data_IF_012561726696
#
_entry.id   IF_012561726696
#
_cell.length_a   1.000
_cell.length_b   1.000
_cell.length_c   1.000
_cell.angle_alpha   90.00
_cell.angle_beta   90.00
_cell.angle_gamma   90.00
#
_symmetry.space_group_name_H-M   'P 1'
#
loop_
_entity.id
_entity.type
_entity.pdbx_description
1 polymer ?
#
# COMPACT_ATOMS: atom_id res chain seq x y z
N UNK A 1 22.02 2.76 -36.22
CA UNK A 1 20.64 3.00 -35.56
C UNK A 1 20.84 2.59 -33.88
N UNK A 2 20.53 3.62 -33.53
CA UNK A 2 20.25 3.80 -31.97
C UNK A 2 19.42 3.52 -31.75
N UNK A 3 19.08 2.31 -31.10
CA UNK A 3 17.86 1.61 -30.31
C UNK A 3 17.34 3.06 -29.26
N UNK A 4 16.33 3.38 -29.55
CA UNK A 4 15.91 4.72 -28.23
C UNK A 4 15.51 3.74 -27.24
N UNK A 5 16.31 3.86 -26.01
CA UNK A 5 16.35 3.47 -24.65
C UNK A 5 15.00 4.15 -24.86
N UNK A 6 13.60 3.65 -24.07
CA UNK A 6 12.92 4.11 -23.53
C UNK A 6 13.04 4.65 -22.23
N UNK A 7 13.43 6.18 -21.92
CA UNK A 7 13.65 6.64 -20.57
C UNK A 7 13.21 5.84 -19.57
N UNK A 8 13.41 4.99 -18.64
CA UNK A 8 13.08 4.25 -17.25
C UNK A 8 12.44 5.53 -16.64
N UNK A 9 11.13 5.34 -15.66
CA UNK A 9 10.88 6.41 -15.15
C UNK A 9 11.65 6.66 -13.72
N UNK A 10 12.38 5.50 -13.36
CA UNK A 10 13.41 5.52 -11.86
C UNK A 10 14.81 6.21 -12.42
N UNK A 11 15.01 6.42 -13.84
CA UNK A 11 16.65 6.75 -13.89
C UNK A 11 16.52 7.91 -13.73
N UNK A 12 17.27 8.97 -12.78
CA UNK A 12 17.72 10.37 -12.54
C UNK A 12 18.32 10.47 -13.88
N UNK A 13 17.99 11.90 -14.79
CA UNK A 13 18.37 11.82 -15.95
C UNK A 13 19.57 12.73 -15.60
N UNK A 14 20.63 13.17 -16.37
CA UNK A 14 21.56 14.11 -16.59
C UNK A 14 21.28 15.48 -16.45
N UNK A 15 21.79 15.95 -14.70
CA UNK A 15 21.10 17.87 -14.66
C UNK A 15 19.82 17.48 -14.21
N UNK A 16 19.18 16.49 -13.58
CA UNK A 16 18.16 16.41 -12.85
C UNK A 16 18.36 16.26 -11.59
N UNK A 17 18.04 16.91 -10.63
CA UNK A 17 18.24 17.14 -9.29
C UNK A 17 17.05 16.79 -8.19
N UNK A 18 16.96 15.76 -7.78
CA UNK A 18 16.17 14.85 -6.87
C UNK A 18 16.54 14.88 -5.27
N UNK A 19 16.16 15.90 -4.56
CA UNK A 19 16.21 15.83 -3.03
C UNK A 19 15.25 16.24 -1.87
N UNK A 20 15.08 15.16 -0.92
CA UNK A 20 14.11 15.10 0.07
C UNK A 20 14.29 16.61 0.65
N UNK A 21 12.53 17.44 0.76
CA UNK A 21 12.72 18.77 1.24
C UNK A 21 11.24 18.71 2.00
N UNK A 22 10.52 20.08 2.96
CA UNK A 22 9.70 19.37 3.21
C UNK A 22 9.06 19.37 2.88
N UNK A 23 8.29 19.74 1.57
CA UNK A 23 7.20 19.31 0.45
C UNK A 23 7.01 17.66 1.04
N UNK A 24 8.27 16.74 1.14
CA UNK A 24 7.85 15.40 1.25
C UNK A 24 7.45 14.79 2.72
N UNK A 25 7.72 15.55 3.48
CA UNK A 25 7.01 15.66 4.97
C UNK A 25 6.05 15.92 4.94
N UNK A 26 5.32 17.40 4.43
CA UNK A 26 4.03 17.49 3.88
C UNK A 26 3.20 16.25 3.73
N UNK A 27 3.81 15.96 2.34
CA UNK A 27 3.17 14.83 1.88
C UNK A 27 2.54 13.33 2.47
N UNK A 28 3.82 12.98 3.30
CA UNK A 28 3.27 11.84 4.39
C UNK A 28 2.28 12.52 5.31
N UNK A 29 2.61 13.75 5.69
CA UNK A 29 1.17 13.77 6.61
C UNK A 29 -0.11 14.02 5.99
N UNK A 30 0.22 14.54 4.98
CA UNK A 30 -1.22 14.42 3.73
C UNK A 30 -1.69 12.74 3.81
N UNK A 31 -0.70 12.29 3.43
CA UNK A 31 -1.35 10.76 3.11
C UNK A 31 -1.85 10.12 4.51
N UNK A 32 -1.19 10.27 5.49
CA UNK A 32 -1.09 9.79 6.92
C UNK A 32 -2.75 9.82 7.31
N UNK A 33 -2.92 11.46 7.58
CA UNK A 33 -4.48 11.62 7.47
C UNK A 33 -5.34 11.14 6.62
N UNK A 34 -5.16 12.07 5.40
CA UNK A 34 -6.16 10.88 4.51
C UNK A 34 -6.36 9.15 4.09
N UNK A 35 -5.17 8.50 4.83
CA UNK A 35 -5.83 7.22 5.37
C UNK A 35 -6.32 6.74 6.29
N UNK A 36 -5.98 7.97 7.22
CA UNK A 36 -6.92 7.37 8.66
C UNK A 36 -8.13 7.67 8.58
N UNK A 37 -8.30 8.81 7.40
CA UNK A 37 -9.26 9.39 7.15
C UNK A 37 -10.71 8.19 6.64
N UNK A 38 -9.86 7.58 5.39
CA UNK A 38 -10.35 6.65 4.51
C UNK A 38 -10.97 5.66 5.07
N UNK A 39 -9.57 5.30 6.05
CA UNK A 39 -9.65 3.82 6.99
C UNK A 39 -10.88 3.57 7.45
N UNK A 40 -11.38 5.07 8.59
CA UNK A 40 -12.30 5.03 9.41
C UNK A 40 -13.85 5.02 8.87
N UNK A 41 -13.71 6.39 7.47
CA UNK A 41 -14.68 6.45 6.75
C UNK A 41 -15.42 5.19 5.83
N UNK A 42 -14.44 4.59 5.52
CA UNK A 42 -14.27 3.57 4.32
C UNK A 42 -14.46 2.19 4.71
N UNK A 43 -14.50 1.88 6.01
CA UNK A 43 -14.54 0.54 6.67
C UNK A 43 -15.94 -0.20 6.61
N UNK A 44 -16.46 0.18 5.75
CA UNK A 44 -18.34 -0.07 5.42
C UNK A 44 -17.56 -1.75 4.31
N UNK A 45 -18.09 -2.35 5.74
CA UNK A 45 -18.73 -3.72 5.55
C UNK A 45 -19.41 -3.70 4.30
N UNK A 46 -18.60 -4.18 3.24
CA UNK A 46 -18.82 -5.33 2.05
C UNK A 46 -19.11 -6.58 2.42
N UNK A 47 -19.70 -6.94 3.35
CA UNK A 47 -19.94 -8.30 3.92
C UNK A 47 -20.35 -9.63 3.43
N UNK A 48 -19.83 -10.33 2.55
CA UNK A 48 -20.65 -11.53 3.40
C UNK A 48 -20.67 -11.98 4.52
N UNK A 49 -21.61 -12.37 4.98
CA UNK A 49 -21.67 -12.47 6.42
C UNK A 49 -20.78 -13.74 6.51
N UNK A 50 -19.45 -14.55 7.22
CA UNK A 50 -19.12 -14.87 7.56
C UNK A 50 -18.29 -15.12 9.25
N UNK A 51 -19.14 -15.98 10.12
CA UNK A 51 -19.29 -15.32 11.38
C UNK A 51 -17.54 -15.34 11.66
N UNK A 52 -16.47 -15.21 11.65
CA UNK A 52 -14.96 -15.01 11.55
C UNK A 52 -14.63 -14.74 13.24
N UNK A 53 -15.27 -13.86 13.75
CA UNK A 53 -14.76 -13.38 15.07
C UNK A 53 -15.93 -11.88 15.52
N UNK A 54 -15.18 -11.01 16.56
CA UNK A 54 -15.62 -10.14 16.93
C UNK A 54 -15.39 -8.75 16.54
N UNK A 55 -14.58 -8.68 15.38
CA UNK A 55 -13.93 -7.62 14.97
C UNK A 55 -14.68 -7.83 13.47
N UNK A 56 -15.83 -6.89 12.49
CA UNK A 56 -15.71 -7.64 11.38
C UNK A 56 -14.48 -7.31 10.28
N UNK A 57 -14.41 -8.07 9.92
CA UNK A 57 -12.78 -8.21 8.66
C UNK A 57 -13.81 -7.21 7.67
N UNK A 58 -13.05 -6.30 7.52
CA UNK A 58 -13.34 -5.13 6.28
C UNK A 58 -12.64 -6.16 4.95
N UNK A 59 -13.42 -6.91 4.05
CA UNK A 59 -13.19 -7.67 2.50
C UNK A 59 -12.63 -6.27 1.56
N UNK A 60 -12.68 -5.44 2.16
CA UNK A 60 -12.27 -4.70 1.56
C UNK A 60 -11.86 -3.15 1.67
N UNK A 61 -10.14 -2.81 2.39
CA UNK A 61 -9.95 -1.83 2.79
C UNK A 61 -9.38 -0.46 2.09
N UNK A 62 -9.93 0.92 1.88
CA UNK A 62 -9.21 1.51 0.39
C UNK A 62 -8.14 2.07 0.98
N UNK A 63 -8.38 2.47 2.37
CA UNK A 63 -7.05 3.09 3.00
C UNK A 63 -5.63 2.07 2.58
N UNK A 64 -5.44 0.71 2.24
CA UNK A 64 -4.22 -0.14 1.77
C UNK A 64 -3.84 0.70 0.15
N UNK A 65 -4.78 0.95 -0.09
CA UNK A 65 -4.82 1.90 -1.63
C UNK A 65 -3.51 2.94 -1.74
N UNK A 66 -4.12 3.83 -0.88
CA UNK A 66 -3.06 4.90 -0.23
C UNK A 66 -1.88 5.06 0.05
N UNK A 67 -1.66 3.54 0.97
CA UNK A 67 -0.42 2.87 1.18
C UNK A 67 0.75 2.65 0.21
N UNK A 68 0.29 2.38 -0.74
CA UNK A 68 0.45 1.32 -1.86
C UNK A 68 0.96 2.10 -2.39
N UNK A 69 0.10 3.03 -3.65
CA UNK A 69 0.75 4.01 -4.23
C UNK A 69 0.99 5.33 -3.59
N UNK A 70 0.96 5.44 -2.58
CA UNK A 70 1.47 6.65 -1.51
C UNK A 70 3.12 6.21 -1.90
N UNK A 71 3.45 4.82 -1.78
CA UNK A 71 4.87 4.46 -1.72
C UNK A 71 5.82 4.35 -2.87
N UNK A 72 5.03 4.01 -3.58
CA UNK A 72 5.23 4.22 -5.26
C UNK A 72 5.36 5.34 -5.98
N UNK A 73 4.74 6.53 -5.54
CA UNK A 73 5.30 7.97 -6.20
C UNK A 73 6.40 8.15 -4.79
N UNK A 74 5.76 8.42 -3.87
CA UNK A 74 6.60 9.20 -2.61
C UNK A 74 7.85 8.18 -1.96
N UNK A 75 8.03 7.32 -2.13
CA UNK A 75 9.12 6.09 -1.66
C UNK A 75 8.93 5.85 -0.18
N UNK A 76 10.08 6.16 0.77
CA UNK A 76 10.17 6.06 2.28
C UNK A 76 9.05 7.03 2.68
N UNK A 77 8.63 8.44 2.11
CA UNK A 77 7.48 8.93 3.14
C UNK A 77 6.24 8.48 2.73
N UNK A 78 5.56 7.84 1.31
CA UNK A 78 4.59 7.61 1.65
C UNK A 78 4.78 6.04 2.26
N UNK A 79 6.08 5.08 2.62
CA UNK A 79 6.05 4.02 3.25
C UNK A 79 6.07 4.40 4.92
N UNK A 80 6.35 5.85 5.29
CA UNK A 80 6.29 6.31 7.01
C UNK A 80 4.68 6.19 7.05
N UNK A 81 3.95 7.15 6.18
CA UNK A 81 2.70 7.43 6.09
C UNK A 81 2.10 5.93 6.53
N UNK A 82 2.27 5.15 5.42
CA UNK A 82 1.59 3.71 5.16
C UNK A 82 1.69 3.02 6.97
N UNK A 83 2.98 3.08 7.22
CA UNK A 83 2.93 1.96 8.28
C UNK A 83 2.52 2.65 9.60
N UNK A 84 2.33 3.82 9.46
CA UNK A 84 1.68 4.73 10.85
C UNK A 84 -0.08 4.70 10.83
N UNK A 85 -0.42 4.98 9.62
CA UNK A 85 -1.86 5.36 9.74
C UNK A 85 -2.82 4.02 10.13
N UNK A 86 -2.60 2.70 9.98
CA UNK A 86 -3.03 1.49 10.36
C UNK A 86 -2.68 1.63 11.84
N UNK A 87 -1.69 2.00 12.70
CA UNK A 87 -1.39 1.92 13.84
C UNK A 87 -2.28 3.22 15.08
N UNK A 88 -2.42 4.00 14.14
CA UNK A 88 -3.46 5.47 14.44
C UNK A 88 -4.32 5.14 14.27
N UNK A 89 -4.73 4.48 13.51
CA UNK A 89 -6.46 4.39 13.08
C UNK A 89 -6.97 3.55 14.05
N UNK A 90 -5.91 2.51 13.88
CA UNK A 90 -6.61 1.02 14.69
C UNK A 90 -7.02 1.60 16.23
N UNK A 91 -5.99 2.17 16.73
CA UNK A 91 -5.89 2.69 18.25
C UNK A 91 -6.90 3.50 18.34
N UNK A 92 -7.04 4.52 17.70
CA UNK A 92 -8.30 5.37 17.19
C UNK A 92 -9.95 4.47 17.27
N UNK A 93 -9.80 3.55 16.92
CA UNK A 93 -10.49 2.24 16.73
C UNK A 93 -11.11 1.46 17.82
N UNK A 94 -9.98 1.60 18.37
CA UNK A 94 -10.05 0.87 20.34
C UNK A 94 -9.62 -0.53 20.21
N UNK A 95 -8.78 -0.72 19.10
CA UNK A 95 -8.19 -2.29 19.10
C UNK A 95 -6.46 -1.91 20.10
N UNK A 96 -6.60 -3.15 20.76
CA UNK A 96 -5.22 -2.94 21.48
C UNK A 96 -3.89 -2.35 21.17
N UNK A 97 -2.91 -1.52 22.21
CA UNK A 97 -1.85 -1.22 21.55
C UNK A 97 -1.02 -1.80 20.74
N UNK A 98 -0.66 -3.13 21.96
CA UNK A 98 0.14 -4.30 21.54
C UNK A 98 -0.48 -4.93 20.62
N UNK A 99 -1.27 -5.07 20.11
CA UNK A 99 -1.91 -5.73 18.82
C UNK A 99 -1.14 -4.93 17.48
N UNK A 100 -1.25 -3.49 17.53
CA UNK A 100 -1.44 -2.62 16.48
C UNK A 100 0.12 -2.42 16.23
N UNK A 101 1.22 -2.18 17.82
CA UNK A 101 2.43 -2.32 17.34
C UNK A 101 2.83 -3.71 16.87
N UNK A 102 2.53 -4.70 16.90
CA UNK A 102 2.76 -5.80 16.59
C UNK A 102 1.85 -6.02 15.31
N UNK A 103 1.42 -5.61 14.62
CA UNK A 103 0.92 -5.14 13.27
C UNK A 103 1.68 -4.78 12.13
N UNK A 104 2.92 -3.78 12.45
CA UNK A 104 4.12 -2.38 12.19
C UNK A 104 4.56 -3.27 11.03
N UNK A 105 5.48 -3.99 10.70
CA UNK A 105 5.99 -4.99 9.98
C UNK A 105 5.36 -5.42 9.10
N UNK A 106 4.23 -5.48 9.27
CA UNK A 106 3.08 -6.07 8.14
C UNK A 106 2.65 -4.61 7.24
N UNK A 107 2.56 -3.75 7.97
CA UNK A 107 2.59 -2.36 7.15
C UNK A 107 3.62 -1.68 6.43
N UNK A 108 4.86 -2.12 7.39
CA UNK A 108 6.36 -1.63 6.68
C UNK A 108 6.05 -2.62 4.79
N UNK A 109 5.66 -3.78 5.20
CA UNK A 109 5.93 -4.54 4.18
C UNK A 109 4.96 -4.73 3.11
N UNK A 110 3.81 -4.43 3.35
CA UNK A 110 2.56 -3.78 2.26
C UNK A 110 2.88 -2.84 1.72
N UNK A 111 3.64 -1.41 2.28
CA UNK A 111 4.06 0.01 1.51
C UNK A 111 5.28 -0.15 1.01
N UNK A 112 6.28 -1.39 1.54
CA UNK A 112 7.38 -1.64 0.92
C UNK A 112 7.69 -1.97 -0.44
N UNK A 113 6.66 -3.08 -0.77
CA UNK A 113 6.82 -3.81 -1.97
C UNK A 113 6.23 -3.64 -2.97
N UNK A 114 5.75 -2.73 -3.06
CA UNK A 114 4.92 -2.32 -4.16
C UNK A 114 6.12 -1.03 -4.91
N UNK A 115 6.57 -0.19 -4.02
CA UNK A 115 7.54 0.41 -4.59
C UNK A 115 9.03 -0.40 -4.94
N UNK A 116 9.38 -1.36 -4.53
CA UNK A 116 10.53 -2.34 -4.61
C UNK A 116 10.65 -3.17 -5.87
N UNK A 117 9.12 -3.47 -5.89
CA UNK A 117 8.99 -4.91 -6.71
C UNK A 117 8.75 -3.51 -8.05
N UNK A 118 8.43 -2.79 -8.53
CA UNK A 118 8.11 -1.72 -9.60
C UNK A 118 9.44 -1.14 -9.56
N UNK A 119 10.66 -1.00 -9.06
CA UNK A 119 11.71 -0.31 -9.15
C UNK A 119 13.02 -1.77 -9.49
N UNK A 120 12.59 -2.84 -8.60
CA UNK A 120 13.53 -3.99 -8.94
C UNK A 120 13.50 -4.56 -10.48
N UNK A 121 11.83 -4.59 -10.93
CA UNK A 121 11.54 -4.90 -12.35
C UNK A 121 11.34 -3.37 -13.15
N UNK A 122 11.73 -2.48 -12.95
CA UNK A 122 11.98 -1.27 -13.72
C UNK A 122 10.76 -1.52 -14.21
N UNK A 123 9.61 -1.48 -14.14
CA UNK A 123 7.76 -1.05 -13.95
C UNK A 123 7.34 0.20 -14.58
N UNK A 124 6.71 0.76 -15.04
CA UNK A 124 5.92 2.10 -15.42
C UNK A 124 5.08 2.65 -14.16
N UNK A 125 5.04 3.11 -13.06
CA UNK A 125 4.27 3.82 -12.43
C UNK A 125 2.60 4.04 -13.14
N UNK A 126 2.84 4.69 -14.26
CA UNK A 126 1.70 5.08 -15.23
C UNK A 126 0.29 3.95 -15.64
N UNK A 127 1.09 2.48 -15.24
CA UNK A 127 0.64 1.34 -16.30
C UNK A 127 0.74 1.36 -17.43
N UNK A 128 1.91 1.75 -18.22
CA UNK A 128 2.32 2.11 -19.87
C UNK A 128 2.13 0.85 -20.26
N UNK A 129 2.47 -0.81 -19.75
CA UNK A 129 2.10 -1.86 -20.61
C UNK A 129 1.45 -2.71 -19.72
N UNK A 130 0.96 -3.55 -20.67
CA UNK A 130 0.37 -4.91 -20.07
C UNK A 130 1.08 -5.53 -18.88
N UNK A 131 2.13 -5.79 -18.73
CA UNK A 131 3.44 -6.03 -17.89
C UNK A 131 3.28 -5.54 -16.64
N UNK A 132 3.34 -4.07 -16.87
CA UNK A 132 3.11 -3.08 -15.68
C UNK A 132 1.86 -3.35 -15.09
N UNK A 133 0.70 -3.78 -15.76
CA UNK A 133 -0.38 -3.82 -15.44
C UNK A 133 -0.97 -5.65 -14.50
N UNK A 134 -0.52 -6.23 -14.78
CA UNK A 134 0.16 -7.90 -14.43
C UNK A 134 1.12 -7.67 -13.20
N UNK A 135 1.80 -7.03 -13.16
CA UNK A 135 2.60 -7.24 -12.48
C UNK A 135 2.26 -6.03 -11.05
N UNK A 136 1.24 -4.97 -11.11
CA UNK A 136 0.29 -4.61 -9.98
C UNK A 136 -0.69 -5.15 -9.53
N UNK A 137 -1.45 -5.86 -10.21
CA UNK A 137 -2.47 -6.38 -9.83
C UNK A 137 -2.09 -7.61 -9.11
N UNK A 138 -1.68 -8.62 -10.05
CA UNK A 138 -1.17 -9.85 -9.00
C UNK A 138 -0.18 -9.93 -8.39
N UNK A 139 0.95 -9.15 -8.32
CA UNK A 139 1.98 -9.33 -7.52
C UNK A 139 2.02 -8.28 -6.36
N UNK A 140 2.04 -6.95 -6.54
CA UNK A 140 1.41 -5.81 -5.44
C UNK A 140 0.38 -6.33 -5.02
N UNK A 141 -0.90 -6.09 -5.59
CA UNK A 141 -2.00 -6.69 -5.39
C UNK A 141 -2.29 -7.93 -4.62
N UNK A 142 -2.41 -8.84 -5.14
CA UNK A 142 -1.99 -10.35 -4.69
C UNK A 142 -0.83 -10.68 -3.48
N UNK A 143 0.09 -11.35 -4.27
CA UNK A 143 0.50 -11.68 -3.87
C UNK A 143 1.69 -11.41 -2.94
N UNK A 144 2.13 -9.99 -2.53
CA UNK A 144 2.81 -9.31 -1.54
C UNK A 144 1.93 -9.66 -0.12
N UNK A 145 0.74 -9.88 -0.58
CA UNK A 145 0.03 -9.76 0.82
C UNK A 145 -0.19 -11.08 1.53
N UNK A 146 0.65 -11.87 0.69
CA UNK A 146 0.65 -13.35 1.25
C UNK A 146 1.57 -13.49 2.61
N UNK A 147 2.57 -12.73 3.15
CA UNK A 147 3.49 -13.19 4.30
C UNK A 147 2.62 -11.93 5.38
N UNK A 148 1.99 -11.11 4.97
CA UNK A 148 1.00 -9.65 6.02
C UNK A 148 0.10 -10.52 6.01
N UNK A 149 -0.90 -11.47 5.82
CA UNK A 149 -1.85 -12.23 5.96
C UNK A 149 -1.51 -13.38 7.12
N UNK A 150 -0.94 -14.09 6.37
CA UNK A 150 0.14 -14.89 7.41
C UNK A 150 0.11 -14.56 9.12
N UNK A 151 0.99 -13.54 9.35
CA UNK A 151 1.24 -12.47 10.06
C UNK A 151 0.05 -12.47 11.00
N UNK A 152 -0.71 -11.59 10.40
CA UNK A 152 -1.86 -10.33 10.39
C UNK A 152 -2.67 -11.87 11.34
N UNK A 153 -3.07 -12.71 11.09
CA UNK A 153 -3.70 -14.22 11.12
C UNK A 153 -3.05 -15.00 12.62
N UNK A 154 -2.05 -14.90 12.51
CA UNK A 154 -1.32 -15.81 13.88
C UNK A 154 -1.52 -14.55 15.05
N UNK A 155 -1.10 -13.12 14.76
CA UNK A 155 -1.62 -12.37 15.36
C UNK A 155 -2.59 -11.97 16.17
N UNK A 156 -3.72 -12.17 15.34
CA UNK A 156 -5.20 -11.96 16.21
C UNK A 156 -5.87 -13.66 16.09
N UNK A 157 -5.19 -14.53 15.94
CA UNK A 157 -5.56 -16.07 17.17
C UNK A 157 -4.80 -15.62 18.43
N UNK A 158 -3.83 -15.38 18.13
CA UNK A 158 -2.88 -15.68 19.56
C UNK A 158 -3.55 -14.55 20.75
N UNK A 159 -4.16 -13.34 20.56
CA UNK A 159 -5.05 -12.66 21.25
C UNK A 159 -6.47 -12.86 21.13
N UNK A 160 -6.88 -13.69 20.67
CA UNK A 160 -8.51 -14.12 20.68
C UNK A 160 -9.32 -13.37 20.28
N UNK A 161 -8.82 -12.54 19.09
CA UNK A 161 -8.99 -11.60 18.37
C UNK A 161 -9.93 -11.83 16.96
N UNK A 162 -9.73 -13.73 16.52
CA UNK A 162 -9.99 -14.04 15.20
C UNK A 162 -10.65 -15.04 15.87
N UNK A 163 -11.53 -15.55 15.23
CA UNK A 163 -12.04 -17.26 15.53
C UNK A 163 -12.74 -17.65 14.46
N UNK A 164 -12.94 -19.04 14.22
CA UNK A 164 -13.39 -19.97 12.96
C UNK A 164 -12.35 -20.52 12.16
N UNK A 165 -12.28 -20.47 10.66
CA UNK A 165 -11.28 -21.06 9.92
C UNK A 165 -10.09 -20.09 9.63
N UNK A 166 -9.09 -20.50 10.22
CA UNK A 166 -7.69 -19.52 10.16
C UNK A 166 -7.25 -19.42 8.30
N UNK A 167 -8.00 -20.41 7.39
CA UNK A 167 -7.75 -20.18 6.15
C UNK A 167 -8.68 -19.65 5.35
N UNK A 168 -10.00 -19.19 5.83
CA UNK A 168 -10.97 -18.35 5.86
C UNK A 168 -10.46 -16.97 5.62
N UNK A 169 -9.51 -16.85 6.99
CA UNK A 169 -9.29 -15.24 7.98
C UNK A 169 -8.23 -15.11 7.07
N UNK A 170 -7.44 -15.83 6.41
CA UNK A 170 -6.06 -15.66 5.58
C UNK A 170 -6.60 -15.18 4.46
N UNK A 171 -7.35 -15.81 3.68
CA UNK A 171 -7.86 -15.60 2.05
C UNK A 171 -8.73 -14.09 2.38
N UNK A 172 -9.60 -13.94 3.16
CA UNK A 172 -10.03 -12.35 3.57
C UNK A 172 -9.15 -11.47 3.72
N UNK A 173 -8.71 -11.34 4.37
CA UNK A 173 -7.66 -10.67 4.29
C UNK A 173 -6.18 -10.03 3.27
N UNK A 174 -6.18 -11.18 2.15
CA UNK A 174 -5.50 -11.32 1.03
C UNK A 174 -6.36 -10.72 0.31
N UNK A 175 -7.17 -10.59 -0.07
CA UNK A 175 -8.54 -9.91 -1.44
C UNK A 175 -9.07 -8.84 0.02
N UNK A 176 -8.95 -8.49 0.82
CA UNK A 176 -9.23 -7.21 1.46
C UNK A 176 -8.21 -6.20 1.36
N UNK A 177 -7.06 -6.61 1.82
CA UNK A 177 -5.98 -5.83 1.43
C UNK A 177 -5.41 -5.79 0.55
N UNK A 178 -5.67 -6.68 -0.60
CA UNK A 178 -5.05 -6.64 -2.23
C UNK A 178 -6.15 -6.52 -3.00
N UNK A 179 -6.88 -6.01 -3.25
CA UNK A 179 -8.14 -6.09 -4.48
C UNK A 179 -8.23 -4.46 -3.94
N UNK A 180 -8.44 -3.84 -3.13
CA UNK A 180 -8.66 -2.34 -3.10
C UNK A 180 -7.27 -1.41 -3.66
N UNK A 181 -6.07 -1.90 -3.46
CA UNK A 181 -4.80 -1.65 -4.32
C UNK A 181 -5.48 -1.74 -5.70
N UNK A 182 -5.53 -2.92 -5.90
CA UNK A 182 -5.32 -3.87 -7.43
C UNK A 182 -6.15 -3.04 -8.33
N UNK A 183 -7.65 -2.49 -7.44
CA UNK A 183 -8.17 -1.82 -8.10
C UNK A 183 -8.42 -0.15 -8.23
N UNK A 184 -8.68 0.20 -7.28
CA UNK A 184 -8.66 1.78 -6.82
C UNK A 184 -7.13 2.25 -7.00
N UNK A 185 -5.89 1.60 -6.93
CA UNK A 185 -4.88 2.04 -7.11
C UNK A 185 -4.41 1.81 -8.27
N UNK A 186 -5.10 1.08 -9.15
CA UNK A 186 -5.15 1.06 -10.18
C UNK A 186 -5.33 2.32 -11.31
N UNK A 187 -6.95 2.29 -11.15
CA UNK A 187 -7.35 4.35 -11.24
C UNK A 187 -6.37 4.88 -10.67
N UNK A 188 -5.95 4.72 -9.63
CA UNK A 188 -4.97 6.18 -9.25
C UNK A 188 -3.61 6.63 -10.19
N UNK A 189 -2.95 5.22 -9.92
CA UNK A 189 -1.61 5.41 -11.15
C UNK A 189 -2.09 5.78 -12.17
N UNK A 190 -3.06 5.31 -13.13
CA UNK A 190 -3.81 5.31 -14.47
C UNK A 190 -3.97 6.81 -14.24
N UNK A 191 -4.96 7.72 -13.50
CA UNK A 191 -5.19 9.00 -13.91
C UNK A 191 -4.26 10.24 -13.25
N UNK A 192 -3.40 9.55 -12.12
CA UNK A 192 -2.39 10.70 -11.84
C UNK A 192 -0.98 10.61 -12.03
N UNK A 193 -0.21 9.08 -12.17
CA UNK A 193 1.11 9.03 -12.58
C UNK A 193 1.54 9.81 -13.60
N UNK A 194 0.85 10.18 -14.36
CA UNK A 194 1.65 10.81 -15.85
C UNK A 194 1.73 12.35 -15.29
N UNK A 195 0.98 12.84 -14.24
CA UNK A 195 0.90 14.30 -13.65
C UNK A 195 2.41 13.96 -12.52
N UNK A 196 2.06 12.74 -11.22
CA UNK A 196 3.13 12.60 -10.22
C UNK A 196 4.46 12.54 -10.88
N UNK A 197 4.78 11.67 -12.02
CA UNK A 197 6.21 11.33 -12.22
C UNK A 197 7.04 12.81 -12.68
N UNK A 198 5.99 13.91 -13.11
CA UNK A 198 6.98 15.14 -13.91
C UNK A 198 7.12 15.58 -13.33
N UNK A 199 6.90 15.74 -11.64
CA UNK A 199 6.93 16.39 -10.86
C UNK A 199 8.26 16.46 -9.64
N UNK A 200 8.53 17.18 -9.40
CA UNK A 200 9.91 16.82 -8.47
C UNK A 200 9.59 16.34 -6.82
N UNK A 201 7.95 15.94 -6.82
CA UNK A 201 7.54 15.15 -4.99
C UNK A 201 8.15 13.61 -5.80
N UNK A 202 8.06 13.19 -6.98
CA UNK A 202 8.06 12.10 -7.40
C UNK A 202 9.45 11.47 -7.10
N UNK A 203 9.23 10.39 -6.00
CA UNK A 203 10.35 10.04 -5.95
C UNK A 203 10.91 9.07 -6.63
N UNK A 204 11.91 9.30 -7.10
CA UNK A 204 12.85 8.37 -7.88
C UNK A 204 14.07 6.92 -7.60
N UNK A 205 14.75 7.42 -6.44
CA UNK A 205 15.14 6.90 -5.55
C UNK A 205 13.55 6.57 -4.22
N UNK A 206 14.40 6.13 -2.61
CA UNK A 206 14.14 5.76 -1.30
C UNK A 206 13.31 7.14 -1.06
N UNK A 207 13.91 8.63 -1.04
CA UNK A 207 13.92 9.36 -0.14
C UNK A 207 13.85 10.71 -1.26
N UNK A 208 14.01 10.33 -2.51
CA UNK A 208 13.93 11.29 -3.74
C UNK A 208 14.51 10.79 -5.21
#
# INVERSE_FOLDING_TARGET
>A
MMTGRKSDVWEVQPGERRHPGVIHGVIALVLLILAIAVSRLCSFSLVLPLPLGKFMLTYFSPATTVQVVGGMWFGMWGVIAGMLFPVIGGFIGGQPLVVNLLLIPVNIVQSVAAVWVFRRWRRDPRLATFADWVVFILVVGLLMNIPAAIWVTAVYWRFGIASGSWIIFLVSYIIGHGLPPAVLGAVLLKAFSGVVVRSRVFCKGWWA
#
